data_IF_918086836947
#
_entry.id   IF_918086836947
#
_cell.length_a   1.000
_cell.length_b   1.000
_cell.length_c   1.000
_cell.angle_alpha   90.00
_cell.angle_beta   90.00
_cell.angle_gamma   90.00
#
_symmetry.space_group_name_H-M   'P 1'
#
loop_
_entity.id
_entity.type
_entity.pdbx_description
1 polymer ?
#
# COMPACT_ATOMS: atom_id res chain seq x y z
N UNK A 1 -68.56 1.27 -4.94
CA UNK A 1 -67.86 1.14 -3.56
C UNK A 1 -66.82 0.05 -4.32
N UNK A 2 -66.92 -0.75 -5.19
CA UNK A 2 -66.10 -1.59 -5.58
C UNK A 2 -65.08 -1.01 -6.18
N UNK A 3 -65.57 -0.33 -7.20
CA UNK A 3 -64.50 0.18 -8.68
C UNK A 3 -63.70 1.22 -7.74
N UNK A 4 -64.28 2.14 -6.93
CA UNK A 4 -62.92 2.97 -6.31
C UNK A 4 -62.27 2.35 -5.55
N UNK A 5 -62.21 0.96 -4.31
CA UNK A 5 -61.36 0.61 -4.07
C UNK A 5 -60.12 -0.04 -4.84
N UNK A 6 -60.68 -0.52 -6.21
CA UNK A 6 -60.04 -0.96 -7.06
C UNK A 6 -58.93 0.08 -7.34
N UNK A 7 -59.16 1.37 -8.35
CA UNK A 7 -58.74 2.20 -8.50
C UNK A 7 -57.62 2.96 -7.00
N UNK A 8 -58.06 3.06 -6.31
CA UNK A 8 -57.15 2.89 -4.90
C UNK A 8 -55.98 2.08 -4.91
N UNK A 9 -56.11 0.87 -5.42
CA UNK A 9 -55.00 -0.49 -5.20
C UNK A 9 -54.41 -0.49 -6.14
N UNK A 10 -54.81 0.40 -7.41
CA UNK A 10 -53.74 0.64 -8.90
C UNK A 10 -52.95 1.74 -8.55
N UNK A 11 -52.90 2.44 -7.76
CA UNK A 11 -52.64 4.16 -7.47
C UNK A 11 -51.58 3.81 -6.35
N UNK A 12 -51.78 3.01 -5.24
CA UNK A 12 -50.73 2.98 -4.16
C UNK A 12 -50.10 1.46 -4.98
N UNK A 13 -50.44 0.41 -5.96
CA UNK A 13 -49.10 -0.41 -6.82
C UNK A 13 -48.23 0.29 -7.29
N UNK A 14 -48.66 1.40 -8.03
CA UNK A 14 -47.68 2.29 -9.03
C UNK A 14 -46.70 3.89 -8.25
N UNK A 15 -46.73 3.29 -6.82
CA UNK A 15 -45.97 4.18 -6.02
C UNK A 15 -44.45 3.43 -5.85
N UNK A 16 -44.80 1.82 -5.98
CA UNK A 16 -43.73 1.23 -5.40
C UNK A 16 -42.55 0.41 -6.77
N UNK A 17 -42.79 1.45 -7.96
CA UNK A 17 -41.67 0.56 -8.65
C UNK A 17 -40.54 2.07 -8.88
N UNK A 18 -40.82 3.17 -8.31
CA UNK A 18 -39.63 3.91 -8.46
C UNK A 18 -38.19 3.67 -7.83
N UNK A 19 -38.41 2.86 -6.59
CA UNK A 19 -36.78 2.16 -6.13
C UNK A 19 -36.01 1.90 -7.67
N UNK A 20 -35.67 2.17 -8.40
CA UNK A 20 -34.43 1.77 -9.38
C UNK A 20 -33.38 3.29 -8.89
N UNK A 21 -32.64 2.57 -8.04
CA UNK A 21 -31.06 3.50 -7.72
C UNK A 21 -30.71 3.67 -8.90
N UNK A 22 -31.43 4.82 -9.42
CA UNK A 22 -30.63 5.36 -10.42
C UNK A 22 -29.17 5.76 -9.76
N UNK A 23 -27.74 5.13 -9.92
CA UNK A 23 -26.69 5.65 -9.69
C UNK A 23 -27.19 7.30 -10.56
N UNK A 24 -26.96 7.87 -9.35
CA UNK A 24 -27.05 9.82 -9.95
C UNK A 24 -25.61 9.80 -10.16
N UNK A 25 -25.33 10.22 -11.12
CA UNK A 25 -23.93 10.70 -11.48
C UNK A 25 -23.95 11.91 -10.36
N UNK A 26 -22.89 11.93 -9.98
CA UNK A 26 -22.42 13.33 -9.19
C UNK A 26 -23.00 14.37 -8.69
N UNK A 27 -24.04 14.38 -7.46
CA UNK A 27 -24.77 15.61 -7.12
C UNK A 27 -24.14 16.74 -8.06
N UNK A 28 -24.97 17.00 -9.00
CA UNK A 28 -24.79 18.08 -9.66
C UNK A 28 -23.71 19.30 -9.58
N UNK A 29 -23.19 19.47 -8.67
CA UNK A 29 -22.44 20.75 -8.38
C UNK A 29 -21.14 20.84 -8.85
N UNK A 30 -20.45 19.60 -9.39
CA UNK A 30 -18.95 20.11 -9.48
C UNK A 30 -18.82 18.84 -10.67
N UNK A 31 -17.70 18.47 -11.32
CA UNK A 31 -17.24 18.21 -12.50
C UNK A 31 -16.40 17.14 -11.35
N UNK A 32 -16.32 15.91 -12.70
CA UNK A 32 -14.78 15.03 -12.07
C UNK A 32 -13.57 15.65 -12.43
N UNK A 33 -13.27 16.42 -13.07
CA UNK A 33 -12.08 17.04 -13.00
C UNK A 33 -11.89 18.04 -11.59
N UNK A 34 -12.47 18.65 -11.49
CA UNK A 34 -13.49 19.78 -10.44
C UNK A 34 -12.99 18.84 -8.62
N UNK A 35 -13.45 17.56 -8.82
CA UNK A 35 -13.17 16.48 -7.42
C UNK A 35 -11.93 16.12 -7.84
N UNK A 36 -11.31 15.46 -8.73
CA UNK A 36 -9.98 15.03 -8.00
C UNK A 36 -9.34 16.18 -8.57
N UNK A 37 -9.49 17.55 -8.67
CA UNK A 37 -8.41 18.20 -8.34
C UNK A 37 -8.73 18.99 -7.13
N UNK A 38 -9.59 18.91 -6.10
CA UNK A 38 -10.08 19.17 -5.29
C UNK A 38 -9.52 18.80 -3.43
N UNK A 39 -8.48 17.61 -3.94
CA UNK A 39 -7.77 16.88 -3.15
C UNK A 39 -6.28 17.06 -3.63
N UNK A 40 -5.41 17.76 -2.96
CA UNK A 40 -3.89 17.18 -3.15
C UNK A 40 -3.25 15.96 -4.17
N UNK A 41 -4.02 14.99 -3.05
CA UNK A 41 -3.17 13.72 -3.44
C UNK A 41 -4.60 12.62 -3.01
N UNK A 42 -4.44 11.36 -3.69
CA UNK A 42 -5.71 10.18 -3.65
C UNK A 42 -4.50 9.16 -3.21
N UNK A 43 -4.81 8.62 -1.87
CA UNK A 43 -4.82 7.35 -1.15
C UNK A 43 -5.05 6.45 -2.25
N UNK A 44 -4.37 4.99 -2.32
CA UNK A 44 -4.59 3.57 -3.35
C UNK A 44 -4.91 3.08 -2.00
N UNK A 45 -5.99 2.77 -1.75
CA UNK A 45 -6.35 1.53 -0.54
C UNK A 45 -6.25 0.43 -1.52
N UNK A 46 -4.89 -0.17 -1.47
CA UNK A 46 -5.16 -1.58 -2.31
C UNK A 46 -5.69 -2.54 -1.44
N UNK A 47 -6.12 -2.26 -0.33
CA UNK A 47 -6.80 -3.40 0.93
C UNK A 47 -8.51 -3.92 -0.06
N UNK A 48 -8.96 -2.49 -0.07
CA UNK A 48 -10.14 -2.13 -0.72
C UNK A 48 -10.03 -2.72 -2.33
N UNK A 49 -8.90 -2.99 -3.07
CA UNK A 49 -9.09 -3.75 -4.49
C UNK A 49 -10.13 -4.78 -4.68
N UNK A 50 -10.84 -4.31 -5.68
CA UNK A 50 -11.92 -5.83 -6.24
C UNK A 50 -11.85 -6.07 -7.19
N UNK A 51 -11.97 -7.06 -7.92
CA UNK A 51 -11.94 -7.75 -8.97
C UNK A 51 -10.39 -8.82 -8.87
N UNK A 52 -10.65 -9.27 -10.22
CA UNK A 52 -9.25 -10.20 -10.65
C UNK A 52 -8.23 -9.91 -11.55
N UNK A 53 -8.58 -8.76 -12.09
CA UNK A 53 -7.29 -7.97 -13.26
C UNK A 53 -6.28 -7.04 -12.30
N UNK A 54 -5.54 -6.14 -13.06
CA UNK A 54 -4.49 -5.60 -12.30
C UNK A 54 -4.56 -4.18 -13.79
N UNK A 55 -4.30 -2.93 -13.22
CA UNK A 55 -3.83 -1.60 -13.74
C UNK A 55 -2.25 -1.57 -13.04
N UNK A 56 -1.39 -1.87 -13.95
CA UNK A 56 -0.03 -1.50 -13.20
C UNK A 56 0.49 -0.84 -12.08
N UNK A 57 0.38 0.49 -13.01
CA UNK A 57 0.46 1.94 -12.41
C UNK A 57 -0.42 2.34 -11.19
N UNK A 58 -2.02 1.73 -10.78
CA UNK A 58 -2.53 1.88 -9.87
C UNK A 58 -2.04 1.17 -8.73
N UNK A 59 -2.13 -0.26 -8.87
CA UNK A 59 -1.69 -1.38 -8.07
C UNK A 59 0.16 -0.77 -7.17
N UNK A 60 0.43 -0.38 -7.83
CA UNK A 60 2.20 -0.20 -7.88
C UNK A 60 2.04 1.53 -7.21
N UNK A 61 1.23 2.45 -6.92
CA UNK A 61 0.89 4.00 -5.96
C UNK A 61 0.31 3.47 -5.12
N UNK A 62 1.08 4.18 -4.27
CA UNK A 62 0.89 4.73 -2.57
C UNK A 62 -0.61 6.14 -2.50
N UNK A 63 0.18 7.14 -3.68
CA UNK A 63 -1.02 8.08 -4.14
C UNK A 63 -0.88 8.53 -5.23
N UNK A 64 -1.74 9.06 -5.88
CA UNK A 64 -2.23 9.53 -7.15
C UNK A 64 -2.57 10.97 -6.60
N UNK A 65 -2.10 11.78 -7.77
CA UNK A 65 -2.42 12.98 -7.93
C UNK A 65 -2.86 14.06 -9.17
N UNK A 66 -3.94 14.78 -8.90
CA UNK A 66 -4.28 14.80 -10.59
C UNK A 66 -4.17 16.24 -10.46
N UNK A 67 -3.57 17.26 -11.43
CA UNK A 67 -3.03 18.41 -11.23
C UNK A 67 -2.42 19.08 -13.03
N UNK A 68 -3.97 19.97 -13.16
CA UNK A 68 -3.53 20.96 -14.50
C UNK A 68 -3.36 19.44 -15.46
N UNK A 69 -4.39 18.59 -15.60
CA UNK A 69 -3.95 17.51 -16.84
C UNK A 69 -2.98 16.35 -16.60
N UNK A 70 -2.00 16.90 -16.02
CA UNK A 70 -0.56 15.72 -15.41
C UNK A 70 -1.07 14.75 -14.34
N UNK A 71 -0.92 14.08 -14.56
CA UNK A 71 -0.65 12.69 -13.20
C UNK A 71 0.27 12.47 -12.73
N UNK A 72 0.77 12.63 -11.33
CA UNK A 72 1.79 12.34 -9.96
C UNK A 72 1.41 10.92 -9.29
N UNK A 73 2.47 10.49 -9.03
CA UNK A 73 2.46 8.91 -8.31
C UNK A 73 3.52 8.83 -7.05
N UNK A 74 3.12 8.73 -6.22
CA UNK A 74 4.30 8.20 -4.97
C UNK A 74 3.74 6.40 -5.23
N UNK A 75 4.88 5.68 -5.57
CA UNK A 75 4.74 4.72 -5.55
C UNK A 75 5.76 3.89 -4.87
N UNK A 76 6.95 4.27 -4.29
CA UNK A 76 7.96 3.90 -3.52
C UNK A 76 7.14 4.34 -1.72
N UNK A 77 7.75 4.21 -0.87
CA UNK A 77 7.27 4.26 0.37
C UNK A 77 8.82 5.21 1.12
N UNK A 78 9.95 4.73 0.40
CA UNK A 78 10.96 6.17 0.44
C UNK A 78 10.77 7.56 0.40
N UNK A 79 10.85 8.41 0.85
CA UNK A 79 10.90 10.07 0.55
C UNK A 79 9.17 9.91 0.05
N UNK A 80 8.41 9.53 0.47
CA UNK A 80 6.43 9.83 0.04
C UNK A 80 6.59 10.92 1.27
N UNK A 81 6.03 12.03 0.97
CA UNK A 81 5.55 13.33 1.32
C UNK A 81 7.17 14.31 0.76
N UNK A 82 8.29 14.03 0.65
CA UNK A 82 9.15 14.88 0.29
C UNK A 82 9.49 15.29 -1.30
N UNK A 83 9.24 13.45 -2.15
CA UNK A 83 8.91 13.70 -3.46
C UNK A 83 8.41 14.33 -4.23
N UNK A 84 8.39 15.79 -4.99
CA UNK A 84 7.62 16.68 -5.47
C UNK A 84 6.54 17.53 -4.87
N UNK A 85 7.27 17.67 -3.44
CA UNK A 85 6.34 18.66 -2.26
C UNK A 85 4.83 17.29 -1.70
N UNK A 86 5.33 16.29 -1.87
CA UNK A 86 4.26 15.02 -1.62
C UNK A 86 3.13 14.89 -2.75
N UNK A 87 3.60 15.12 -4.11
CA UNK A 87 2.67 15.06 -5.29
C UNK A 87 3.37 13.24 -5.68
N UNK A 88 4.44 13.56 -5.01
CA UNK A 88 5.19 12.41 -6.23
C UNK A 88 6.12 12.60 -7.94
N UNK A 89 6.61 12.21 -8.01
CA UNK A 89 7.00 11.99 -9.50
C UNK A 89 5.53 11.97 -10.74
N UNK A 90 5.96 13.09 -11.79
CA UNK A 90 5.10 12.90 -13.17
C UNK A 90 5.54 11.56 -13.44
N UNK A 91 3.71 11.05 -13.97
CA UNK A 91 3.73 9.89 -14.38
C UNK A 91 3.27 9.17 -15.70
N UNK A 92 2.50 10.95 -16.08
CA UNK A 92 1.65 10.72 -17.04
C UNK A 92 0.66 11.56 -16.90
N UNK A 93 -0.39 11.71 -17.61
CA UNK A 93 -1.31 13.06 -17.82
C UNK A 93 -2.80 12.36 -17.96
N UNK A 94 -3.70 13.25 -17.53
CA UNK A 94 -5.04 12.51 -17.34
C UNK A 94 -5.83 13.82 -18.14
N UNK A 95 -7.36 13.31 -18.65
CA UNK A 95 -8.16 13.77 -18.73
C UNK A 95 -9.89 13.36 -18.25
N UNK A 96 -10.91 13.77 -17.96
CA UNK A 96 -11.85 13.37 -17.74
C UNK A 96 -13.20 14.44 -18.38
N UNK A 97 -13.87 13.37 -18.71
CA UNK A 97 -15.28 13.62 -19.31
C UNK A 97 -16.77 13.10 -19.02
N UNK A 98 -17.80 13.77 -17.88
CA UNK A 98 -18.14 12.97 -17.73
C UNK A 98 -18.23 12.12 -16.19
N UNK A 99 -18.05 10.71 -15.87
CA UNK A 99 -17.87 9.80 -15.03
C UNK A 99 -15.86 9.38 -15.65
N UNK A 100 -16.23 9.54 -16.62
CA UNK A 100 -14.48 8.62 -17.18
C UNK A 100 -13.49 9.47 -16.87
N UNK A 101 -12.80 8.81 -16.11
CA UNK A 101 -10.88 9.16 -15.75
C UNK A 101 -10.17 8.20 -17.34
N UNK A 102 -9.67 9.14 -18.04
CA UNK A 102 -9.20 9.03 -18.97
C UNK A 102 -7.43 9.00 -18.47
N UNK A 103 -6.71 8.17 -18.48
CA UNK A 103 -4.74 8.79 -18.41
C UNK A 103 -4.25 8.05 -19.29
N UNK A 104 -3.08 8.65 -19.48
CA UNK A 104 -2.07 7.88 -20.36
C UNK A 104 -0.78 8.16 -19.72
N UNK A 105 -0.52 7.15 -18.70
CA UNK A 105 0.70 6.64 -18.28
C UNK A 105 1.87 6.14 -19.00
N UNK A 106 3.03 7.12 -19.10
CA UNK A 106 4.54 7.31 -19.69
C UNK A 106 4.82 5.68 -19.83
N UNK A 107 4.77 4.77 -18.75
CA UNK A 107 5.30 3.42 -19.26
C UNK A 107 4.31 2.66 -19.35
N UNK A 108 3.00 2.64 -18.37
CA UNK A 108 2.13 1.34 -18.77
C UNK A 108 0.74 1.87 -19.92
N UNK A 109 0.74 3.11 -20.57
CA UNK A 109 -0.07 3.62 -21.88
C UNK A 109 -1.18 4.07 -20.95
N UNK A 110 -2.49 3.90 -22.12
CA UNK A 110 -3.81 4.61 -21.90
C UNK A 110 -4.60 3.51 -20.90
N UNK A 111 -5.22 4.03 -19.75
CA UNK A 111 -6.45 3.39 -19.38
C UNK A 111 -7.35 4.35 -19.14
N UNK A 112 -8.49 3.76 -19.17
CA UNK A 112 -10.00 4.48 -18.98
C UNK A 112 -10.86 4.08 -17.77
N UNK A 113 -10.92 4.71 -17.05
CA UNK A 113 -11.75 4.57 -15.68
C UNK A 113 -13.47 5.03 -15.31
N UNK A 114 -14.48 4.35 -15.13
CA UNK A 114 -15.66 4.84 -14.72
C UNK A 114 -15.58 4.90 -13.45
N UNK A 115 -15.59 6.17 -13.23
CA UNK A 115 -15.35 6.94 -11.87
C UNK A 115 -16.72 6.97 -10.45
N UNK A 116 -16.74 6.14 -9.65
CA UNK A 116 -17.86 6.39 -8.92
C UNK A 116 -17.83 6.94 -7.71
N UNK A 117 -17.84 8.15 -7.44
CA UNK A 117 -18.00 9.37 -6.18
C UNK A 117 -19.13 8.44 -4.60
N UNK A 118 -18.35 7.72 -3.98
CA UNK A 118 -18.99 7.52 -2.68
C UNK A 118 -19.06 7.96 -1.39
N UNK A 119 -18.67 9.26 -1.05
CA UNK A 119 -18.44 10.05 -0.35
C UNK A 119 -17.50 11.60 -0.81
N UNK A 120 -17.60 12.43 -0.11
CA UNK A 120 -17.29 13.29 -0.34
C UNK A 120 -15.56 13.40 -0.72
N UNK A 121 -14.98 12.99 0.09
CA UNK A 121 -13.37 12.53 -0.35
C UNK A 121 -12.99 10.76 -0.65
N UNK A 122 -14.21 10.33 -0.63
CA UNK A 122 -14.01 8.99 -1.49
C UNK A 122 -14.51 8.25 -2.78
N UNK A 123 -13.46 8.12 -4.08
CA UNK A 123 -13.86 7.74 -5.36
C UNK A 123 -13.58 5.82 -5.37
N UNK A 124 -14.31 5.59 -6.65
CA UNK A 124 -13.67 4.18 -6.76
C UNK A 124 -13.61 4.35 -8.11
N UNK A 125 -12.57 3.92 -8.45
CA UNK A 125 -12.31 3.72 -9.92
C UNK A 125 -12.47 2.53 -10.40
N UNK A 126 -12.87 2.44 -11.99
CA UNK A 126 -13.19 0.84 -12.49
C UNK A 126 -12.72 0.94 -13.45
N UNK A 127 -11.91 -0.15 -14.21
CA UNK A 127 -11.42 -0.39 -15.50
C UNK A 127 -11.69 -1.47 -15.88
N UNK A 128 -12.96 -1.63 -16.57
CA UNK A 128 -14.39 -2.53 -17.05
C UNK A 128 -13.42 -3.52 -17.86
N UNK A 129 -12.31 -3.03 -18.77
CA UNK A 129 -11.56 -4.48 -19.60
C UNK A 129 -10.41 -5.07 -18.70
N UNK A 130 -9.89 -4.53 -17.51
CA UNK A 130 -9.13 -5.08 -16.80
C UNK A 130 -9.62 -5.95 -15.65
N UNK A 131 -11.36 -5.72 -15.48
CA UNK A 131 -11.92 -6.32 -14.41
C UNK A 131 -11.52 -6.15 -13.38
N UNK A 132 -11.01 -4.71 -12.88
CA UNK A 132 -10.58 -4.29 -11.40
C UNK A 132 -10.83 -3.20 -10.95
N UNK A 133 -11.26 -2.73 -9.78
CA UNK A 133 -11.26 -1.40 -9.18
C UNK A 133 -10.55 -1.12 -8.22
N UNK A 134 -10.31 -0.11 -7.67
CA UNK A 134 -9.62 0.66 -6.51
C UNK A 134 -10.13 1.80 -5.99
N UNK A 135 -10.32 1.88 -4.72
CA UNK A 135 -10.36 2.24 -3.35
C UNK A 135 -9.63 3.64 -4.07
N UNK A 136 -9.86 4.97 -3.64
CA UNK A 136 -9.37 6.09 -3.57
C UNK A 136 -9.52 7.12 -2.83
N UNK A 137 -8.94 7.56 -1.43
CA UNK A 137 -9.30 8.46 -0.81
C UNK A 137 -8.56 9.40 -0.69
N UNK A 138 -9.34 10.81 -1.03
CA UNK A 138 -8.48 11.73 -1.11
C UNK A 138 -8.64 12.82 0.21
N UNK A 139 -7.19 13.48 0.17
CA UNK A 139 -6.66 14.35 1.42
C UNK A 139 -5.52 15.40 0.67
N UNK A 140 -5.69 16.61 1.60
CA UNK A 140 -4.97 17.42 1.77
C UNK A 140 -3.41 17.29 2.16
N UNK A 141 -2.84 17.61 1.58
CA UNK A 141 -1.12 17.16 2.02
C UNK A 141 -0.63 17.19 3.50
N UNK A 142 -1.32 18.26 4.13
CA UNK A 142 -1.17 19.02 5.51
C UNK A 142 -1.79 17.23 6.59
N UNK A 143 -3.06 16.96 6.18
CA UNK A 143 -3.86 16.60 6.85
C UNK A 143 -3.35 14.64 6.26
N UNK A 144 -2.42 14.48 5.81
CA UNK A 144 -2.32 12.78 5.52
C UNK A 144 -1.38 12.35 6.19
N UNK A 145 -1.50 11.60 6.67
CA UNK A 145 -0.62 10.75 7.78
C UNK A 145 0.04 9.85 6.87
N UNK A 146 1.66 10.05 6.56
CA UNK A 146 2.38 9.51 5.98
C UNK A 146 3.11 8.08 7.12
N UNK A 147 3.10 8.35 7.98
CA UNK A 147 3.52 7.15 9.41
C UNK A 147 2.34 5.98 9.38
N UNK A 148 0.93 6.31 9.15
CA UNK A 148 0.01 5.52 8.71
C UNK A 148 0.44 4.58 7.36
N UNK A 149 0.72 5.30 6.61
CA UNK A 149 0.82 4.66 4.89
C UNK A 149 1.82 3.28 5.22
N UNK A 150 3.08 3.61 6.15
CA UNK A 150 4.02 2.54 6.57
C UNK A 150 3.36 1.10 6.69
N UNK A 151 2.72 1.36 8.03
CA UNK A 151 1.78 0.46 8.67
C UNK A 151 1.00 -0.48 8.01
N UNK A 152 0.23 0.40 7.19
CA UNK A 152 -1.00 0.19 6.48
C UNK A 152 -0.11 -0.78 4.94
N UNK A 153 1.36 -0.71 4.90
CA UNK A 153 1.98 -1.13 3.57
C UNK A 153 3.19 -1.93 4.00
N UNK A 154 3.47 -2.07 5.49
CA UNK A 154 4.26 -2.74 5.99
C UNK A 154 5.34 -3.53 5.60
N UNK A 155 4.19 -4.94 4.79
CA UNK A 155 5.25 -5.94 4.32
C UNK A 155 5.72 -5.63 2.75
N UNK A 156 4.86 -4.72 2.17
CA UNK A 156 5.64 -4.15 0.86
C UNK A 156 7.30 -3.00 1.46
N UNK A 157 6.71 -2.42 2.37
CA UNK A 157 7.87 -1.48 2.64
C UNK A 157 8.73 -2.05 3.35
N UNK A 158 8.87 -3.13 3.77
CA UNK A 158 9.88 -4.43 3.79
C UNK A 158 10.55 -4.76 3.16
N UNK A 159 10.03 -4.91 1.70
CA UNK A 159 10.52 -5.61 0.02
C UNK A 159 11.46 -4.36 0.05
N UNK A 160 11.16 -3.26 0.06
CA UNK A 160 11.69 -2.24 -0.52
C UNK A 160 13.37 -1.56 -0.55
N UNK A 161 13.97 -2.58 0.17
CA UNK A 161 15.43 -2.25 0.38
C UNK A 161 16.22 -4.08 -0.10
N UNK A 162 17.20 -3.77 -0.76
CA UNK A 162 18.22 -5.14 -0.71
C UNK A 162 18.57 -5.92 0.24
N UNK A 163 18.83 -5.14 1.32
CA UNK A 163 19.03 -5.99 2.72
C UNK A 163 18.80 -4.60 3.69
N UNK A 164 18.27 -4.97 5.13
CA UNK A 164 18.14 -4.24 6.35
C UNK A 164 19.52 -4.52 7.14
N UNK A 165 20.56 -3.32 7.41
CA UNK A 165 21.41 -3.72 8.17
C UNK A 165 21.11 -3.11 9.59
N UNK A 166 21.87 -3.89 10.69
CA UNK A 166 21.28 -3.74 11.77
C UNK A 166 22.50 -2.50 12.41
N UNK A 167 21.80 -1.63 12.42
CA UNK A 167 22.72 -0.47 12.83
C UNK A 167 23.47 0.13 14.36
N UNK A 168 21.85 -0.30 15.31
CA UNK A 168 22.42 -0.21 16.47
C UNK A 168 21.19 -1.21 17.35
N UNK A 169 21.78 -0.95 18.75
CA UNK A 169 21.08 -1.61 19.65
C UNK A 169 20.76 -0.65 20.79
N UNK A 170 19.63 -0.02 20.98
CA UNK A 170 18.74 0.49 21.46
C UNK A 170 18.23 0.44 23.27
N UNK A 171 18.10 -1.01 23.13
CA UNK A 171 17.87 -1.26 24.39
C UNK A 171 18.60 -2.68 24.46
N UNK A 172 19.38 -3.40 25.70
CA UNK A 172 20.03 -4.47 25.67
C UNK A 172 19.46 -5.50 26.61
N UNK A 173 18.58 -6.53 25.69
CA UNK A 173 18.09 -7.50 27.06
C UNK A 173 19.30 -8.67 27.38
N UNK A 174 18.27 -9.81 27.37
CA UNK A 174 19.42 -10.95 26.80
C UNK A 174 20.02 -11.36 26.07
N UNK A 175 21.14 -12.45 25.94
CA UNK A 175 21.52 -12.52 24.94
C UNK A 175 21.21 -13.85 24.65
N UNK A 176 20.88 -13.51 23.11
CA UNK A 176 20.00 -14.48 22.20
C UNK A 176 20.94 -14.90 20.80
N UNK A 177 20.38 -15.88 19.68
CA UNK A 177 20.97 -16.17 19.06
C UNK A 177 20.91 -15.19 17.80
N UNK A 178 19.58 -14.09 17.67
CA UNK A 178 19.52 -13.22 16.86
C UNK A 178 20.65 -12.72 17.02
N UNK A 179 21.79 -11.95 18.24
CA UNK A 179 22.73 -11.25 18.49
C UNK A 179 23.57 -11.34 17.03
N UNK A 180 23.70 -12.29 16.55
CA UNK A 180 24.86 -12.58 15.73
C UNK A 180 24.30 -12.23 14.11
N UNK A 181 22.83 -11.97 14.20
CA UNK A 181 22.23 -11.87 12.83
C UNK A 181 22.06 -10.38 12.52
N UNK A 182 23.41 -9.83 11.71
CA UNK A 182 23.17 -8.40 11.34
C UNK A 182 22.70 -7.54 9.78
N UNK A 183 22.15 -8.72 9.51
CA UNK A 183 21.08 -8.29 7.89
C UNK A 183 20.01 -9.31 8.22
N UNK A 184 19.07 -8.29 7.37
CA UNK A 184 17.80 -8.81 6.91
C UNK A 184 17.70 -8.52 5.56
N UNK A 185 16.88 -9.48 4.92
CA UNK A 185 16.03 -9.62 3.93
C UNK A 185 14.58 -9.84 3.57
N UNK A 186 13.86 -9.24 3.23
CA UNK A 186 12.13 -9.75 3.23
C UNK A 186 12.41 -9.43 1.43
N UNK A 187 11.96 -10.78 1.28
CA UNK A 187 11.57 -11.02 -0.50
C UNK A 187 10.34 -11.02 -0.68
N UNK A 188 9.85 -10.88 -1.90
CA UNK A 188 8.15 -10.53 -2.32
C UNK A 188 7.80 -12.27 -2.88
N UNK A 189 9.32 -12.81 -3.50
CA UNK A 189 9.05 -14.37 -3.77
C UNK A 189 8.12 -15.09 -2.52
N UNK A 190 7.35 -15.53 -3.08
CA UNK A 190 6.23 -16.19 -1.95
C UNK A 190 5.72 -15.42 -1.32
N UNK A 191 5.60 -14.28 -1.23
CA UNK A 191 5.53 -12.74 0.26
C UNK A 191 5.60 -13.43 1.56
N UNK A 192 6.46 -14.37 1.81
CA UNK A 192 6.75 -15.00 2.90
C UNK A 192 8.34 -15.41 3.35
N UNK A 193 8.74 -15.14 2.33
CA UNK A 193 10.53 -15.96 2.62
C UNK A 193 11.12 -14.05 3.05
N UNK A 194 12.19 -14.62 3.98
CA UNK A 194 13.14 -13.77 4.67
C UNK A 194 14.17 -14.78 4.29
N UNK A 195 15.73 -13.96 4.50
CA UNK A 195 17.34 -14.67 4.87
C UNK A 195 17.67 -13.79 5.80
N UNK A 196 18.80 -14.06 6.49
CA UNK A 196 19.10 -13.55 7.54
C UNK A 196 20.76 -13.78 7.42
N UNK A 197 21.80 -13.03 7.55
CA UNK A 197 23.44 -12.43 7.36
C UNK A 197 24.10 -12.20 8.72
N UNK A 198 24.78 -12.78 8.83
CA UNK A 198 26.16 -12.94 9.68
C UNK A 198 26.85 -12.18 9.47
N UNK A 199 27.12 -11.28 8.06
CA UNK A 199 28.29 -10.74 7.84
C UNK A 199 28.75 -9.49 8.30
N UNK A 200 29.71 -9.10 8.44
CA UNK A 200 29.94 -8.04 9.38
C UNK A 200 29.87 -6.28 8.64
N UNK A 201 29.42 -5.92 10.02
CA UNK A 201 28.72 -4.32 9.73
C UNK A 201 29.27 -3.70 8.32
N UNK A 202 28.66 -3.20 7.19
CA UNK A 202 28.96 -2.20 6.27
C UNK A 202 29.57 -3.31 5.36
N UNK A 203 29.09 -4.11 5.06
CA UNK A 203 29.42 -5.53 4.14
C UNK A 203 28.76 -5.10 3.07
N UNK A 204 28.85 -5.02 1.36
CA UNK A 204 28.33 -4.32 0.64
C UNK A 204 26.93 -5.17 0.15
N UNK A 205 25.97 -4.64 0.24
CA UNK A 205 24.82 -5.76 0.19
C UNK A 205 24.72 -7.01 -1.00
N UNK A 206 25.15 -6.80 -2.31
CA UNK A 206 25.96 -7.40 -3.23
C UNK A 206 26.62 -8.57 -2.95
N UNK A 207 27.51 -8.16 -1.52
CA UNK A 207 28.34 -9.26 -1.34
C UNK A 207 28.02 -10.05 -0.05
N UNK A 208 27.00 -9.78 0.44
CA UNK A 208 26.15 -10.45 1.49
C UNK A 208 26.19 -11.75 1.26
N UNK A 209 26.18 -12.93 2.30
CA UNK A 209 26.04 -14.02 2.05
C UNK A 209 25.07 -14.32 2.93
N UNK A 210 24.21 -15.32 2.94
CA UNK A 210 22.75 -15.57 3.52
C UNK A 210 23.04 -16.88 4.41
N UNK A 211 23.41 -16.80 5.32
CA UNK A 211 23.64 -17.61 6.30
C UNK A 211 22.07 -18.35 6.85
N UNK A 212 21.02 -17.44 7.06
CA UNK A 212 20.00 -18.31 7.40
C UNK A 212 18.64 -17.94 6.50
N UNK A 213 18.36 -18.70 6.42
CA UNK A 213 16.55 -18.39 5.26
C UNK A 213 15.12 -19.08 6.26
N UNK A 214 13.90 -18.95 5.99
CA UNK A 214 12.77 -18.77 6.28
C UNK A 214 11.50 -18.09 5.79
N UNK A 215 10.58 -18.40 6.82
CA UNK A 215 9.00 -17.42 5.99
C UNK A 215 9.33 -16.26 7.55
N UNK A 216 8.74 -15.58 7.02
CA UNK A 216 8.17 -14.17 7.71
C UNK A 216 6.53 -13.93 8.01
N UNK A 217 5.62 -13.40 8.45
CA UNK A 217 4.82 -12.89 8.62
C UNK A 217 4.68 -11.42 9.42
N UNK A 218 3.54 -10.89 8.96
CA UNK A 218 3.57 -9.44 9.82
C UNK A 218 1.77 -9.81 10.41
N UNK A 219 1.44 -9.04 11.11
CA UNK A 219 0.08 -9.30 12.35
C UNK A 219 0.04 -7.96 12.71
N UNK A 220 -1.38 -7.37 12.64
CA UNK A 220 -1.78 -6.50 13.36
C UNK A 220 -2.30 -6.25 14.61
N UNK A 221 -1.72 -5.40 15.34
CA UNK A 221 -1.88 -5.15 16.81
C UNK A 221 -3.41 -4.50 17.26
N UNK A 222 -4.36 -5.60 17.91
CA UNK A 222 -5.20 -4.83 17.85
C UNK A 222 -5.64 -3.38 18.59
N UNK A 223 -5.60 -2.38 18.43
CA UNK A 223 -5.66 -0.95 19.27
C UNK A 223 -4.45 -0.19 19.07
N UNK A 224 -3.46 -0.74 18.36
CA UNK A 224 -2.20 -0.04 18.11
C UNK A 224 -1.92 0.16 16.50
N UNK A 225 -2.27 1.31 15.47
CA UNK A 225 -2.17 0.88 13.72
C UNK A 225 -0.44 1.40 14.14
N UNK A 226 0.30 2.00 14.57
CA UNK A 226 1.36 2.43 14.61
C UNK A 226 2.30 0.67 15.68
N UNK A 227 1.93 -0.05 15.31
CA UNK A 227 2.76 -1.54 16.16
C UNK A 227 1.94 -2.96 15.35
N UNK A 228 3.11 -3.25 14.88
CA UNK A 228 3.09 -4.62 14.16
C UNK A 228 3.87 -5.64 15.02
N UNK A 229 3.22 -7.26 14.87
CA UNK A 229 4.36 -8.32 14.99
C UNK A 229 4.72 -8.45 14.10
N UNK A 230 6.57 -8.87 13.79
CA UNK A 230 6.85 -9.65 12.90
C UNK A 230 7.04 -10.71 13.43
N UNK A 231 7.37 -11.96 12.71
CA UNK A 231 7.82 -13.18 13.14
C UNK A 231 8.76 -14.05 12.09
N UNK A 232 9.54 -14.65 12.31
CA UNK A 232 10.57 -15.01 11.77
C UNK A 232 10.64 -16.95 11.93
N UNK A 233 10.40 -17.41 10.90
CA UNK A 233 10.24 -18.70 11.73
C UNK A 233 11.22 -19.35 10.66
N UNK A 234 12.45 -19.86 11.22
CA UNK A 234 13.95 -20.17 10.35
C UNK A 234 13.23 -22.07 10.08
N UNK A 235 14.04 -22.46 8.85
CA UNK A 235 13.71 -23.46 7.90
C UNK A 235 14.28 -25.03 8.64
N UNK A 236 15.42 -24.58 10.03
CA UNK A 236 15.26 -25.55 10.92
C UNK A 236 14.47 -25.69 11.88
N UNK A 237 13.55 -24.72 12.33
CA UNK A 237 12.64 -24.88 12.82
C UNK A 237 12.66 -24.48 14.36
N UNK A 238 13.69 -22.72 14.42
CA UNK A 238 13.84 -21.95 15.18
C UNK A 238 12.49 -20.58 14.94
N UNK A 239 12.32 -20.32 15.93
CA UNK A 239 11.15 -18.91 15.90
C UNK A 239 11.33 -17.68 16.37
N UNK A 240 11.79 -16.50 16.05
CA UNK A 240 11.90 -15.42 16.52
C UNK A 240 10.68 -14.67 16.04
N UNK A 241 10.11 -13.41 17.35
CA UNK A 241 9.46 -13.21 17.64
C UNK A 241 9.61 -11.25 18.08
N UNK A 242 9.07 -10.13 17.10
CA UNK A 242 9.40 -9.07 17.38
C UNK A 242 8.03 -7.84 17.30
N UNK A 243 7.77 -7.62 18.13
CA UNK A 243 6.81 -5.94 18.12
C UNK A 243 8.05 -4.83 16.63
N UNK A 244 7.20 -5.34 15.98
CA UNK A 244 7.74 -3.78 14.64
C UNK A 244 7.23 -2.27 14.80
N UNK A 245 7.60 -1.18 14.99
CA UNK A 245 7.82 0.25 14.49
C UNK A 245 8.38 0.42 13.73
N UNK A 246 8.31 1.54 12.94
CA UNK A 246 8.88 2.55 11.78
C UNK A 246 9.39 3.48 12.43
N UNK A 247 10.59 4.12 12.46
CA UNK A 247 11.05 5.36 12.97
C UNK A 247 10.74 6.28 11.49
N UNK A 248 11.39 6.14 10.36
CA UNK A 248 11.34 6.57 9.04
C UNK A 248 10.67 5.74 7.62
N UNK A 249 11.25 6.26 6.76
CA UNK A 249 10.99 5.53 5.36
C UNK A 249 12.22 4.96 5.63
N UNK A 250 13.18 4.45 6.22
CA UNK A 250 14.64 3.84 5.98
C UNK A 250 14.92 3.12 7.21
N UNK A 251 14.50 3.26 8.01
CA UNK A 251 14.66 2.47 9.79
C UNK A 251 13.44 2.21 10.40
N UNK A 252 13.72 1.18 10.74
CA UNK A 252 12.70 -0.17 11.60
C UNK A 252 13.23 -0.65 12.93
N UNK A 253 12.47 -0.32 14.48
CA UNK A 253 12.40 -1.08 15.35
C UNK A 253 12.30 -2.54 15.60
N UNK A 254 12.99 -3.63 15.95
CA UNK A 254 12.52 -4.67 16.08
C UNK A 254 12.88 -4.67 17.49
N UNK A 255 11.93 -5.05 18.35
CA UNK A 255 11.75 -5.40 20.36
C UNK A 255 11.31 -6.80 19.83
N UNK A 256 12.57 -7.60 20.05
CA UNK A 256 12.23 -8.85 20.49
C UNK A 256 12.08 -9.25 22.09
N UNK A 257 10.94 -9.72 21.55
CA UNK A 257 9.96 -10.09 22.89
C UNK A 257 10.47 -10.98 23.66
N UNK A 258 11.15 -12.28 23.33
CA UNK A 258 11.68 -13.20 24.77
C UNK A 258 13.43 -12.58 25.10
N UNK A 259 13.97 -11.80 24.47
CA UNK A 259 14.91 -11.24 25.20
C UNK A 259 15.22 -9.56 25.10
N UNK A 260 14.20 -9.10 25.20
CA UNK A 260 13.71 -8.00 25.52
C UNK A 260 14.85 -6.73 24.88
N UNK A 261 15.75 -7.12 24.01
CA UNK A 261 16.20 -6.48 23.10
C UNK A 261 15.95 -5.57 22.02
N UNK A 262 16.16 -4.32 22.11
CA UNK A 262 15.49 -3.90 20.94
C UNK A 262 16.65 -3.40 19.72
N UNK A 263 16.30 -4.20 18.70
CA UNK A 263 17.31 -3.75 17.50
C UNK A 263 16.83 -2.83 16.19
N UNK A 264 17.73 -1.51 16.16
CA UNK A 264 17.16 -0.91 14.96
C UNK A 264 17.96 -1.30 13.77
N UNK A 265 17.32 -1.23 12.72
CA UNK A 265 17.85 -1.75 11.16
C UNK A 265 17.49 -0.59 10.31
N UNK A 266 18.27 -0.17 9.34
CA UNK A 266 18.49 0.64 8.00
C UNK A 266 18.02 -0.08 6.87
N UNK A 267 17.74 0.55 6.24
CA UNK A 267 17.60 0.45 5.46
C UNK A 267 19.00 0.29 4.04
N UNK A 268 18.92 -0.57 3.35
CA UNK A 268 20.89 -0.61 2.30
C UNK A 268 19.99 -1.03 0.84
N UNK A 269 20.31 -0.18 -0.54
CA UNK A 269 20.58 -0.69 -1.69
C UNK A 269 18.61 -0.53 -1.67
N UNK A 270 18.12 0.32 -1.53
CA UNK A 270 16.91 0.97 -1.98
C UNK A 270 16.59 0.45 -3.30
N UNK A 271 15.47 0.11 -3.67
CA UNK A 271 15.22 -0.54 -4.51
C UNK A 271 13.71 0.22 -5.41
N UNK A 272 14.44 1.04 -6.58
CA UNK A 272 12.96 1.78 -6.76
C UNK A 272 12.57 1.34 -7.98
N UNK A 273 11.28 1.47 -8.11
CA UNK A 273 10.43 0.63 -8.88
C UNK A 273 9.82 1.90 -9.97
N UNK A 274 9.46 2.79 -9.85
CA UNK A 274 9.23 3.93 -10.85
C UNK A 274 10.52 4.99 -10.79
N UNK A 275 11.06 5.17 -12.27
CA UNK A 275 12.60 6.04 -11.85
C UNK A 275 11.77 7.01 -13.59
N UNK A 276 12.14 7.85 -13.55
CA UNK A 276 11.87 9.08 -14.33
C UNK A 276 12.90 8.47 -15.24
N UNK A 277 12.16 7.46 -16.81
CA UNK A 277 12.53 7.24 -18.09
C UNK A 277 14.01 6.78 -17.73
N UNK A 278 15.12 6.27 -17.09
CA UNK A 278 16.27 5.81 -16.95
C UNK A 278 15.61 4.47 -16.49
N UNK A 279 15.82 3.26 -17.20
CA UNK A 279 15.68 2.27 -16.50
C UNK A 279 17.19 1.86 -15.70
N UNK A 280 17.31 2.03 -14.71
CA UNK A 280 18.38 0.69 -14.18
C UNK A 280 17.63 -0.93 -14.58
N UNK A 281 18.20 -1.52 -14.99
CA UNK A 281 17.78 -2.82 -15.23
C UNK A 281 17.17 -3.49 -13.87
N UNK A 282 16.01 -3.80 -13.44
CA UNK A 282 15.93 -4.01 -11.52
C UNK A 282 16.62 -5.78 -12.26
N UNK A 283 17.03 -6.38 -11.41
CA UNK A 283 17.19 -7.81 -11.69
C UNK A 283 15.76 -8.70 -12.11
N UNK A 284 15.81 -9.65 -12.85
CA UNK A 284 14.60 -10.24 -13.16
C UNK A 284 13.58 -10.85 -12.34
N UNK A 285 13.67 -10.51 -11.27
CA UNK A 285 13.21 -11.00 -9.43
C UNK A 285 12.58 -9.48 -9.55
N UNK A 286 12.86 -8.45 -9.79
CA UNK A 286 12.18 -6.97 -9.16
C UNK A 286 11.29 -6.68 -10.35
N UNK A 287 11.28 -7.07 -11.45
CA UNK A 287 9.72 -6.18 -12.55
C UNK A 287 8.39 -6.96 -11.97
N UNK A 288 8.64 -7.82 -11.37
CA UNK A 288 7.03 -8.40 -10.69
C UNK A 288 6.54 -8.00 -9.73
N UNK A 289 7.41 -6.81 -8.66
CA UNK A 289 6.93 -6.24 -7.63
C UNK A 289 5.68 -5.84 -7.83
N UNK A 290 4.82 -6.24 -6.95
CA UNK A 290 2.90 -5.39 -6.89
C UNK A 290 2.66 -5.09 -5.61
N UNK A 291 2.66 -4.36 -5.07
CA UNK A 291 1.57 -4.22 -4.07
C UNK A 291 0.12 -5.24 -4.34
N UNK A 292 0.43 -6.16 -3.73
CA UNK A 292 -0.55 -6.87 -3.60
C UNK A 292 -1.46 -6.85 -2.44
N UNK A 293 -2.92 -7.23 -2.05
CA UNK A 293 -3.80 -7.08 -0.94
C UNK A 293 -3.14 -8.57 -0.39
N UNK A 294 -2.94 -8.05 0.68
CA UNK A 294 -2.08 -9.23 1.69
C UNK A 294 -3.31 -9.55 2.52
N UNK A 295 -3.80 -10.81 2.78
CA UNK A 295 -4.74 -11.45 3.49
C UNK A 295 -3.95 -11.77 4.97
N UNK A 296 -4.66 -10.33 5.93
CA UNK A 296 -4.17 -10.33 7.43
C UNK A 296 -4.46 -11.70 8.02
N UNK A 297 -4.04 -12.95 8.10
CA UNK A 297 -5.06 -13.87 8.55
C UNK A 297 -4.67 -14.25 10.07
N UNK A 298 -4.41 -13.35 11.09
CA UNK A 298 -4.74 -13.03 12.66
C UNK A 298 -4.31 -11.58 12.94
N UNK A 299 -5.45 -11.57 14.07
CA UNK A 299 -5.28 -10.09 14.92
C UNK A 299 -4.46 -10.66 16.24
N UNK A 300 -3.18 -10.59 16.95
CA UNK A 300 -2.77 -11.01 18.15
C UNK A 300 -3.46 -10.02 18.92
N UNK A 301 -3.86 -10.44 20.31
CA UNK A 301 -4.69 -10.02 21.26
C UNK A 301 -3.25 -9.55 22.01
N UNK A 302 -2.40 -8.21 22.57
CA UNK A 302 -1.30 -8.81 23.60
C UNK A 302 -2.19 -8.98 25.01
N UNK A 303 -1.34 -9.84 25.72
CA UNK A 303 -1.87 -9.91 27.13
C UNK A 303 -1.25 -8.86 27.72
N UNK A 304 -2.37 -7.86 28.14
CA UNK A 304 -1.51 -6.71 29.06
C UNK A 304 -0.92 -7.73 30.62
#
# INVERSE_FOLDING_TARGET
MKTFKLILILLVSTVFFTSCSRDEPLDGSITLGELLSSYDLWYVDIHETMGSGDVPFVSKAFTLSFVNGNMYANNNITDVGFTGNGLGISVGRYDSLGIYLETNHDLDGRYTFDVLQLSLNEIRIYDTQQNVSYLLVGYQREEFDYDMLFYDNIEYFLQEYTAWERTNISTVGTPNPFDEEHFLQFTPINNTTFYSSRDPFGTNVDNLIWDYSGNYEVFDVVGFDNLKILTLNYEFGDFEEFELTVDNDQVVNLFHTSSGTTYEFTGRGFIQILIDGKKEKPSAEREDRKRSKIIRKKKKKFKS
#
